data_IF_801335779249
#
_entry.id   IF_801335779249
#
_cell.length_a   1.000
_cell.length_b   1.000
_cell.length_c   1.000
_cell.angle_alpha   90.00
_cell.angle_beta   90.00
_cell.angle_gamma   90.00
#
_symmetry.space_group_name_H-M   'P 1'
#
loop_
_entity.id
_entity.type
_entity.pdbx_description
1 polymer ?
#
# COMPACT_ATOMS: atom_id res chain seq x y z
N UNK A 1 18.34 -4.04 8.07
CA UNK A 1 17.20 -3.11 7.82
C UNK A 1 17.14 -1.79 8.77
N UNK A 2 16.29 -0.56 8.30
CA UNK A 2 16.26 0.26 8.74
C UNK A 2 15.55 -0.02 10.12
N UNK A 3 15.49 0.63 11.85
CA UNK A 3 15.02 0.11 12.46
C UNK A 3 14.30 1.18 13.13
N UNK A 4 12.71 0.94 12.87
CA UNK A 4 11.92 1.57 13.80
C UNK A 4 11.36 0.94 15.40
N UNK A 5 11.28 2.19 16.20
CA UNK A 5 10.85 1.55 17.49
C UNK A 5 9.56 2.24 17.75
N UNK A 6 8.41 1.30 17.82
CA UNK A 6 6.95 1.17 18.06
C UNK A 6 6.71 1.36 19.54
N UNK A 7 6.57 2.42 20.05
CA UNK A 7 5.97 2.46 21.11
C UNK A 7 4.50 2.90 21.01
N UNK A 8 3.79 1.87 22.31
CA UNK A 8 1.90 1.61 22.07
C UNK A 8 1.75 1.25 23.31
N UNK A 9 0.23 1.05 23.28
CA UNK A 9 0.03 0.58 25.25
C UNK A 9 -0.72 -0.69 24.61
N UNK A 10 -0.50 -1.61 25.02
CA UNK A 10 -1.28 -3.23 24.93
C UNK A 10 -2.38 -3.71 24.90
N UNK A 11 -3.26 -2.50 24.93
CA UNK A 11 -4.39 -2.72 24.77
C UNK A 11 -5.56 -2.33 23.65
N UNK A 12 -4.24 -1.48 22.55
CA UNK A 12 -4.57 -1.17 21.59
C UNK A 12 -3.96 -2.32 20.31
N UNK A 13 -3.21 -3.45 20.87
CA UNK A 13 -2.26 -4.60 20.48
C UNK A 13 -3.18 -4.72 19.04
N UNK A 14 -4.25 -4.94 19.18
CA UNK A 14 -4.68 -5.43 17.71
C UNK A 14 -4.82 -5.05 16.52
N UNK A 15 -4.85 -3.59 16.85
CA UNK A 15 -4.21 -2.73 15.43
C UNK A 15 -3.18 -2.25 15.36
N UNK A 16 -2.24 -2.46 16.28
CA UNK A 16 -0.79 -2.31 15.77
C UNK A 16 -0.06 -3.34 15.17
N UNK A 17 -1.02 -4.15 15.80
CA UNK A 17 0.00 -5.90 15.54
C UNK A 17 -0.65 -6.41 14.21
N UNK A 18 -1.89 -5.90 13.61
CA UNK A 18 -2.90 -6.13 12.54
C UNK A 18 -2.72 -5.21 11.83
N UNK A 19 -2.30 -4.46 11.61
CA UNK A 19 -2.55 -3.34 11.19
C UNK A 19 -1.13 -2.62 10.98
N UNK A 20 -0.70 -2.15 11.77
CA UNK A 20 0.37 -1.09 12.09
C UNK A 20 1.62 -1.90 11.65
N UNK A 21 1.95 -2.80 12.23
CA UNK A 21 3.21 -3.61 12.25
C UNK A 21 3.33 -3.80 10.78
N UNK A 22 2.62 -4.99 10.20
CA UNK A 22 2.65 -5.35 8.84
C UNK A 22 2.28 -4.25 7.86
N UNK A 23 2.36 -3.51 8.21
CA UNK A 23 2.09 -2.10 7.23
C UNK A 23 3.97 -1.79 7.05
N UNK A 24 4.79 -1.50 8.14
CA UNK A 24 5.83 -1.12 8.93
C UNK A 24 7.12 -2.43 7.77
N UNK A 25 6.68 -3.34 8.51
CA UNK A 25 7.03 -4.79 7.64
C UNK A 25 7.30 -4.32 6.15
N UNK A 26 6.12 -4.60 5.63
CA UNK A 26 5.88 -4.54 3.78
C UNK A 26 6.37 -3.31 3.61
N UNK A 27 6.94 -2.17 4.15
CA UNK A 27 7.80 -0.87 4.42
C UNK A 27 9.36 -1.89 3.64
N UNK A 28 9.78 -2.62 4.20
CA UNK A 28 11.28 -3.02 4.67
C UNK A 28 11.78 -2.67 6.33
N UNK A 29 10.71 -2.29 7.12
CA UNK A 29 11.12 -1.78 8.41
C UNK A 29 11.28 -2.72 8.89
N UNK A 30 12.11 -2.75 9.73
CA UNK A 30 12.91 -3.96 10.91
C UNK A 30 11.80 -3.21 12.10
N UNK A 31 10.65 -3.76 12.94
CA UNK A 31 10.06 -3.14 14.22
C UNK A 31 10.58 -3.46 15.08
N UNK A 32 11.05 -2.56 15.76
CA UNK A 32 11.51 -2.94 17.33
C UNK A 32 10.70 -3.13 18.15
N UNK A 33 9.84 -3.83 18.56
CA UNK A 33 9.11 -3.69 19.68
C UNK A 33 9.15 -4.80 20.86
N UNK A 34 8.17 -4.80 21.47
CA UNK A 34 8.14 -4.88 23.26
C UNK A 34 7.91 -6.59 23.43
N UNK A 35 6.88 -7.32 22.72
CA UNK A 35 6.93 -8.75 22.70
C UNK A 35 7.93 -9.66 22.35
N UNK A 36 8.58 -8.81 21.07
CA UNK A 36 9.66 -10.11 20.42
C UNK A 36 10.74 -10.15 21.54
N UNK A 37 11.44 -9.30 21.79
CA UNK A 37 12.76 -10.10 22.59
C UNK A 37 12.83 -10.03 24.04
N UNK A 38 11.97 -10.26 24.55
CA UNK A 38 12.59 -10.56 26.60
C UNK A 38 12.73 -12.24 26.56
N UNK A 39 14.13 -11.68 26.80
CA UNK A 39 14.77 -13.22 27.80
C UNK A 39 14.15 -13.16 29.29
N UNK A 40 14.18 -14.44 29.68
CA UNK A 40 13.76 -14.46 31.15
C UNK A 40 14.93 -14.45 32.69
N UNK A 41 14.91 -13.25 33.40
CA UNK A 41 15.62 -13.16 34.07
C UNK A 41 16.61 -11.88 34.42
N UNK A 42 15.57 -10.50 33.53
CA UNK A 42 16.31 -9.55 33.52
C UNK A 42 15.36 -8.53 33.37
N UNK A 43 15.03 -7.41 34.14
CA UNK A 43 14.70 -6.12 34.39
C UNK A 43 13.96 -5.56 32.74
N UNK A 44 12.69 -5.96 33.17
CA UNK A 44 12.17 -5.20 31.60
C UNK A 44 12.04 -4.52 31.51
N UNK A 45 12.24 -2.88 32.55
CA UNK A 45 12.86 -1.93 31.55
C UNK A 45 13.62 -1.44 31.35
N UNK A 46 15.07 -2.27 31.57
CA UNK A 46 16.06 -2.03 30.80
C UNK A 46 16.43 -2.55 29.90
N UNK A 47 15.67 -4.20 29.25
CA UNK A 47 15.60 -4.63 28.51
C UNK A 47 15.07 -3.59 27.02
N UNK A 48 14.22 -2.71 27.40
CA UNK A 48 13.81 -1.78 26.43
C UNK A 48 14.01 -0.89 26.16
N UNK A 49 14.55 -0.15 27.49
CA UNK A 49 15.62 1.23 27.25
C UNK A 49 16.88 0.83 26.24
N UNK A 50 17.27 -0.26 26.28
CA UNK A 50 18.29 -0.76 25.44
C UNK A 50 17.85 -1.77 24.12
N UNK A 51 16.97 -1.79 24.04
CA UNK A 51 16.23 -1.71 22.39
C UNK A 51 15.69 -0.63 21.70
N UNK A 52 15.23 0.49 22.27
CA UNK A 52 14.53 1.87 22.53
C UNK A 52 16.05 2.36 21.19
N UNK A 53 17.22 2.27 21.82
CA UNK A 53 18.47 3.00 21.60
C UNK A 53 18.90 2.10 19.99
N UNK A 54 18.49 1.14 20.03
CA UNK A 54 19.06 0.78 18.77
C UNK A 54 18.23 1.15 17.57
N UNK A 55 17.29 1.81 17.62
CA UNK A 55 16.37 2.35 16.85
C UNK A 55 16.99 3.86 15.93
N UNK A 56 16.58 3.77 14.94
CA UNK A 56 16.77 5.12 14.11
C UNK A 56 15.91 5.93 14.37
N UNK A 57 14.75 5.63 14.45
CA UNK A 57 13.61 6.43 14.89
C UNK A 57 12.25 5.54 15.52
N UNK A 58 11.51 6.86 16.14
CA UNK A 58 10.49 6.03 17.43
C UNK A 58 9.27 6.11 16.76
N UNK A 59 8.45 5.45 16.75
CA UNK A 59 6.91 6.03 16.71
C UNK A 59 5.93 5.87 17.56
N UNK A 60 5.66 6.96 17.96
CA UNK A 60 4.74 6.73 19.34
C UNK A 60 3.39 6.66 18.66
N UNK A 61 2.31 5.65 19.41
CA UNK A 61 1.01 5.22 19.08
C UNK A 61 0.45 6.07 19.75
N UNK A 62 0.26 6.84 19.92
CA UNK A 62 -0.78 8.15 21.27
C UNK A 62 -2.20 7.49 21.06
N UNK A 63 -3.00 7.08 22.68
CA UNK A 63 -4.28 6.57 23.17
C UNK A 63 -4.08 6.69 24.23
N UNK A 64 -5.84 6.76 24.76
CA UNK A 64 -6.00 7.20 25.96
C UNK A 64 -5.35 6.17 27.01
N UNK A 65 -5.15 4.85 26.62
CA UNK A 65 -4.65 3.86 27.54
C UNK A 65 -3.07 4.06 26.88
N UNK A 66 -2.55 4.80 25.98
CA UNK A 66 -1.17 4.86 26.12
C UNK A 66 -0.86 6.28 26.81
N UNK A 67 -1.50 7.53 27.16
CA UNK A 67 -1.39 8.16 28.18
C UNK A 67 -1.41 8.04 29.65
N UNK A 68 -2.06 6.64 29.80
CA UNK A 68 -2.33 5.85 31.49
C UNK A 68 -1.25 5.21 31.68
N UNK A 69 -0.19 4.61 30.75
CA UNK A 69 0.75 4.28 31.14
C UNK A 69 1.98 4.27 31.49
N UNK A 70 2.25 4.37 32.56
CA UNK A 70 3.91 4.77 32.96
C UNK A 70 4.66 4.76 31.96
N UNK A 71 5.07 3.58 31.78
CA UNK A 71 6.02 2.74 30.89
C UNK A 71 5.87 3.81 29.46
N UNK A 72 4.57 3.67 28.63
CA UNK A 72 4.91 4.21 27.12
C UNK A 72 5.01 6.13 27.63
N UNK A 73 4.74 6.50 28.64
CA UNK A 73 5.02 7.84 29.01
C UNK A 73 6.80 7.76 29.14
N UNK A 74 6.98 6.73 29.87
CA UNK A 74 8.71 6.64 30.01
C UNK A 74 9.46 6.82 28.36
N UNK A 75 8.76 6.08 27.60
CA UNK A 75 9.33 5.78 26.25
C UNK A 75 9.49 6.96 25.71
N UNK A 76 8.01 7.80 25.35
CA UNK A 76 8.08 8.97 25.01
C UNK A 76 9.12 10.18 25.55
N UNK A 77 9.18 9.99 26.93
CA UNK A 77 10.24 11.11 27.19
C UNK A 77 11.78 10.74 26.65
N UNK A 78 11.70 9.39 26.46
CA UNK A 78 13.38 9.24 26.05
C UNK A 78 13.46 9.57 24.25
N UNK A 79 12.40 9.12 23.66
CA UNK A 79 12.12 9.85 22.42
C UNK A 79 12.42 11.36 22.13
N UNK A 80 11.81 11.89 23.48
CA UNK A 80 12.05 13.33 22.67
C UNK A 80 12.74 14.08 23.63
N UNK A 81 13.58 13.54 24.21
CA UNK A 81 15.38 13.65 24.50
C UNK A 81 16.34 13.74 22.81
N UNK A 82 15.93 12.70 22.21
CA UNK A 82 16.59 12.53 21.40
C UNK A 82 15.93 13.76 20.12
N UNK A 83 14.98 14.16 20.42
CA UNK A 83 14.65 15.09 19.05
C UNK A 83 13.31 16.07 19.67
N UNK A 84 14.15 16.83 20.62
CA UNK A 84 13.53 17.01 21.62
C UNK A 84 12.01 19.15 21.15
N UNK A 85 12.99 19.28 19.82
CA UNK A 85 12.26 20.37 18.61
C UNK A 85 11.70 19.44 17.53
N UNK A 86 11.68 18.32 17.28
CA UNK A 86 11.56 17.97 16.07
C UNK A 86 11.94 17.92 14.82
N UNK A 87 13.64 18.55 14.72
CA UNK A 87 14.05 19.38 13.38
C UNK A 87 14.72 18.14 13.06
N UNK A 88 14.81 17.27 13.94
CA UNK A 88 15.48 15.63 13.09
C UNK A 88 14.88 14.67 12.87
N UNK A 89 13.90 14.53 12.76
CA UNK A 89 12.48 13.99 12.00
C UNK A 89 12.47 12.45 12.60
N UNK A 90 12.80 12.33 14.15
CA UNK A 90 13.59 11.23 14.52
C UNK A 90 12.33 10.41 15.59
N UNK A 91 11.82 11.13 16.27
CA UNK A 91 9.70 11.02 16.54
C UNK A 91 9.07 11.34 15.31
N UNK A 92 8.35 10.29 15.45
CA UNK A 92 6.83 10.28 14.67
C UNK A 92 5.64 10.36 15.56
N UNK A 93 4.86 10.88 15.44
CA UNK A 93 3.46 11.00 16.26
C UNK A 93 2.16 10.62 15.49
N UNK A 94 1.50 9.31 16.30
CA UNK A 94 0.70 9.03 15.09
C UNK A 94 -0.58 8.74 16.40
N UNK A 95 -1.82 9.23 16.27
CA UNK A 95 -2.99 9.54 16.91
C UNK A 95 -3.85 8.22 16.51
N UNK A 96 -4.33 7.71 17.22
CA UNK A 96 -5.21 6.22 17.03
C UNK A 96 -7.10 6.27 17.59
N UNK A 97 -6.87 7.31 18.68
CA UNK A 97 -8.13 7.15 19.69
C UNK A 97 -8.32 8.89 19.77
N UNK A 98 -9.45 9.04 20.26
CA UNK A 98 -9.96 10.53 20.41
C UNK A 98 -8.71 11.28 21.86
N UNK A 99 -8.13 10.55 22.24
CA UNK A 99 -7.21 11.46 23.00
C UNK A 99 -6.75 12.66 23.05
N UNK A 100 -6.03 13.74 24.24
CA UNK A 100 -5.99 14.45 23.93
C UNK A 100 -4.47 14.52 23.74
N UNK A 101 -3.85 14.92 22.48
CA UNK A 101 -2.30 14.97 22.54
C UNK A 101 -1.36 15.83 23.22
N UNK A 102 -1.11 15.72 23.79
CA UNK A 102 -0.08 16.79 25.04
C UNK A 102 0.29 17.55 24.49
N UNK A 103 0.64 18.62 25.44
CA UNK A 103 1.00 20.05 24.85
C UNK A 103 2.85 19.66 24.54
N UNK A 104 3.43 18.89 25.22
CA UNK A 104 5.19 18.70 24.14
C UNK A 104 5.13 17.76 23.12
N UNK A 105 3.92 17.05 22.45
CA UNK A 105 3.79 17.09 21.33
C UNK A 105 3.12 17.75 20.52
N UNK A 106 2.94 19.01 20.29
CA UNK A 106 1.59 19.72 20.18
C UNK A 106 2.58 20.79 18.62
N UNK A 107 3.77 20.59 19.38
CA UNK A 107 5.06 21.27 17.97
C UNK A 107 5.15 20.42 16.97
N UNK A 108 4.97 18.87 17.01
CA UNK A 108 5.40 18.01 16.06
C UNK A 108 3.93 17.86 15.31
N UNK A 109 4.14 17.99 13.84
CA UNK A 109 3.23 17.75 13.18
C UNK A 109 2.64 15.63 13.16
N UNK A 110 1.85 15.31 14.07
CA UNK A 110 0.92 14.22 14.59
C UNK A 110 -0.08 13.79 13.43
N UNK A 111 -0.08 12.21 12.80
CA UNK A 111 -0.42 11.87 12.33
C UNK A 111 -2.01 11.32 12.53
N UNK A 112 -2.98 11.49 12.15
CA UNK A 112 -4.67 11.67 12.49
C UNK A 112 -5.24 9.62 11.74
N UNK A 113 -4.63 8.93 12.51
CA UNK A 113 -5.56 8.05 11.81
C UNK A 113 -6.33 7.53 12.68
N UNK A 114 -7.46 8.24 13.13
CA UNK A 114 -8.35 7.55 14.41
C UNK A 114 -9.52 6.77 13.57
N UNK A 115 -10.15 5.85 13.44
CA UNK A 115 -11.22 5.29 13.09
C UNK A 115 -10.73 4.81 11.50
N UNK A 116 -11.83 3.67 10.98
CA UNK A 116 -11.07 2.82 9.98
C UNK A 116 -12.05 2.90 8.70
N UNK A 117 -12.64 3.56 8.50
CA UNK A 117 -13.90 4.04 7.65
C UNK A 117 -13.48 4.63 6.39
N UNK A 118 -12.99 4.34 4.92
CA UNK A 118 -12.63 4.62 3.88
C UNK A 118 -12.49 5.68 3.70
N UNK A 119 -11.76 6.88 4.35
CA UNK A 119 -11.63 8.69 3.97
C UNK A 119 -10.44 7.98 3.16
N UNK A 120 -10.56 9.62 2.36
CA UNK A 120 -9.30 9.55 1.15
C UNK A 120 -7.94 10.77 2.34
N UNK A 121 -8.56 11.28 3.14
CA UNK A 121 -7.58 12.26 4.09
C UNK A 121 -7.15 11.38 5.02
N UNK A 122 -7.05 9.58 4.73
CA UNK A 122 -6.39 8.93 5.79
C UNK A 122 -5.22 8.26 4.82
N UNK A 123 -5.54 7.91 3.50
CA UNK A 123 -4.72 7.42 2.68
C UNK A 123 -3.25 8.28 2.84
N UNK A 124 -3.64 9.70 2.49
CA UNK A 124 -2.46 10.55 2.83
C UNK A 124 -2.03 10.62 4.15
N UNK A 125 -2.73 10.61 5.24
CA UNK A 125 -1.45 10.28 6.62
C UNK A 125 -0.87 8.96 6.50
N UNK A 126 -1.08 8.02 5.83
CA UNK A 126 -0.25 6.62 6.17
C UNK A 126 0.79 7.08 4.96
N UNK A 127 0.79 7.74 3.96
CA UNK A 127 1.40 7.67 2.91
C UNK A 127 2.99 8.90 3.73
N UNK A 128 1.77 9.86 4.70
CA UNK A 128 3.37 11.05 5.49
C UNK A 128 3.69 10.41 6.02
N UNK A 129 3.04 9.07 6.80
CA UNK A 129 4.15 8.01 7.85
C UNK A 129 5.24 7.01 6.77
N UNK A 130 4.99 6.47 5.73
CA UNK A 130 5.29 5.69 4.84
C UNK A 130 7.22 6.71 4.48
N UNK A 131 6.83 7.90 4.04
CA UNK A 131 7.65 8.55 3.85
C UNK A 131 8.68 9.18 4.91
N UNK A 132 8.20 9.53 5.84
CA UNK A 132 8.46 9.95 7.16
C UNK A 132 9.64 8.58 8.14
N UNK A 133 9.17 7.39 7.21
CA UNK A 133 10.05 6.15 7.88
C UNK A 133 11.41 5.66 6.67
N UNK A 134 12.21 5.67 7.65
CA UNK A 134 13.26 5.05 6.51
C UNK A 134 13.52 3.74 6.64
N UNK A 135 13.26 3.31 5.09
CA UNK A 135 12.01 2.19 4.42
C UNK A 135 13.03 2.38 3.08
N UNK A 136 14.54 1.82 2.83
CA UNK A 136 14.81 1.80 1.62
C UNK A 136 14.57 0.23 0.85
N UNK A 137 13.58 -0.82 1.15
CA UNK A 137 13.27 -1.68 0.56
C UNK A 137 11.87 -1.38 -0.51
N UNK A 138 10.69 -1.03 0.41
CA UNK A 138 9.73 -0.71 -0.74
C UNK A 138 9.51 0.11 -1.71
N UNK A 139 11.11 1.40 -1.30
CA UNK A 139 11.26 2.37 -2.24
C UNK A 139 12.16 1.41 -3.72
N UNK A 140 13.04 0.68 -3.20
CA UNK A 140 13.31 -0.09 -4.13
C UNK A 140 12.55 -0.92 -4.99
N UNK A 141 11.51 -1.18 -4.48
CA UNK A 141 10.15 -1.60 -5.15
C UNK A 141 9.13 -0.74 -5.95
N UNK A 142 9.29 -0.07 -5.29
CA UNK A 142 8.36 1.16 -6.06
C UNK A 142 9.42 1.73 -7.10
N UNK A 143 10.85 1.74 -7.26
CA UNK A 143 11.81 2.30 -8.27
C UNK A 143 11.83 1.10 -9.51
N UNK A 144 11.98 -0.33 -8.82
CA UNK A 144 11.83 -1.42 -9.57
C UNK A 144 10.57 -1.27 -10.91
N UNK A 145 9.32 -0.99 -9.94
CA UNK A 145 8.04 -1.19 -10.81
C UNK A 145 7.90 0.14 -12.01
N UNK A 146 8.66 1.32 -11.29
CA UNK A 146 8.71 2.37 -12.17
C UNK A 146 9.50 1.88 -13.58
N UNK A 147 10.87 1.67 -13.32
CA UNK A 147 11.53 0.80 -14.33
C UNK A 147 11.18 0.07 -15.36
N UNK A 148 9.99 -1.37 -14.27
CA UNK A 148 9.72 -2.25 -15.33
C UNK A 148 8.29 -1.09 -16.05
N UNK A 149 7.91 -0.14 -15.63
CA UNK A 149 6.66 0.71 -16.47
C UNK A 149 7.20 1.63 -17.74
N UNK A 150 8.34 2.07 -17.31
CA UNK A 150 9.11 2.81 -18.51
C UNK A 150 9.75 2.17 -19.77
N UNK A 151 10.14 1.14 -19.23
CA UNK A 151 10.95 -0.31 -20.15
C UNK A 151 9.42 -0.88 -20.86
N UNK A 152 8.46 -0.23 -20.82
CA UNK A 152 6.72 -1.03 -21.07
C UNK A 152 6.32 -2.60 -20.94
N UNK A 153 7.26 -3.12 -19.69
CA UNK A 153 6.67 -4.65 -19.39
C UNK A 153 5.30 -3.97 -18.48
N UNK A 154 4.54 -4.92 -18.68
CA UNK A 154 3.34 -5.47 -17.62
C UNK A 154 3.94 -5.82 -16.39
N UNK A 155 3.37 -5.69 -15.16
CA UNK A 155 4.26 -6.49 -13.81
C UNK A 155 3.11 -7.06 -12.90
N UNK A 156 3.19 -7.84 -12.79
CA UNK A 156 2.22 -8.79 -11.30
C UNK A 156 3.21 -8.11 -10.15
N UNK A 157 2.44 -7.77 -9.32
CA UNK A 157 3.21 -7.19 -7.86
C UNK A 157 2.16 -8.03 -6.39
N UNK A 158 2.48 -8.96 -6.52
CA UNK A 158 2.49 -10.09 -5.21
C UNK A 158 2.71 -9.67 -4.03
N UNK A 159 1.42 -9.09 -3.42
CA UNK A 159 1.63 -9.01 -2.07
C UNK A 159 1.38 -10.34 -0.90
N UNK A 160 2.35 -10.12 -0.30
CA UNK A 160 2.66 -11.46 0.70
C UNK A 160 2.19 -10.72 2.39
N UNK A 161 1.29 -10.10 2.44
CA UNK A 161 1.08 -9.26 3.89
C UNK A 161 -0.45 -9.74 4.06
N UNK A 162 -0.66 -10.17 5.29
CA UNK A 162 -2.10 -10.57 6.46
C UNK A 162 -2.74 -8.85 6.63
N UNK A 163 -2.39 -8.03 5.58
CA UNK A 163 -2.58 -6.79 5.91
C UNK A 163 -3.07 -6.26 5.17
N UNK A 164 -4.85 -6.32 4.34
CA UNK A 164 -5.40 -6.72 2.67
C UNK A 164 -5.20 -4.97 2.42
N UNK A 165 -5.67 -3.84 2.80
CA UNK A 165 -6.08 -2.68 1.78
C UNK A 165 -5.57 -1.63 2.21
N UNK A 166 -5.02 -0.85 3.54
CA UNK A 166 -4.19 0.55 3.47
C UNK A 166 -3.22 0.59 3.10
N UNK A 167 -1.92 -0.59 2.80
CA UNK A 167 -0.81 0.03 2.13
C UNK A 167 -0.73 -0.18 0.99
N UNK A 168 -1.71 -0.50 -0.21
CA UNK A 168 -1.30 -0.56 -1.09
C UNK A 168 -2.01 0.44 -2.09
N UNK A 169 -3.04 0.94 -1.36
CA UNK A 169 -3.96 2.48 -1.92
C UNK A 169 -2.56 3.23 -1.82
N UNK A 170 -1.92 3.60 -0.88
CA UNK A 170 -0.65 4.45 -0.73
C UNK A 170 0.57 4.10 -1.41
N UNK A 171 0.37 2.86 -1.86
CA UNK A 171 1.45 2.20 -2.88
C UNK A 171 1.57 3.12 -4.42
N UNK A 172 0.22 2.66 -4.99
CA UNK A 172 -0.43 3.23 -5.61
C UNK A 172 -0.46 4.96 -6.15
N UNK A 173 -0.80 5.55 -4.73
CA UNK A 173 -0.89 6.61 -5.14
C UNK A 173 0.46 7.43 -5.03
N UNK A 174 1.24 6.54 -4.46
CA UNK A 174 3.15 6.93 -4.23
C UNK A 174 3.69 6.58 -5.76
N UNK A 175 3.14 5.79 -6.22
CA UNK A 175 3.11 5.41 -7.93
C UNK A 175 3.22 6.74 -8.59
N UNK A 176 1.92 6.66 -8.62
CA UNK A 176 1.11 7.92 -9.66
C UNK A 176 1.42 9.33 -9.07
N UNK A 177 2.00 9.55 -8.06
CA UNK A 177 2.32 11.19 -7.90
C UNK A 177 3.64 11.38 -7.89
N UNK A 178 4.95 10.08 -7.53
CA UNK A 178 5.94 10.41 -7.63
C UNK A 178 6.75 9.72 -8.90
N UNK A 179 6.33 9.03 -9.15
CA UNK A 179 6.90 7.91 -10.70
C UNK A 179 6.34 8.37 -11.85
N UNK A 180 4.99 7.58 -11.38
CA UNK A 180 4.01 7.35 -13.19
C UNK A 180 2.78 8.17 -12.94
N UNK A 181 2.63 9.73 -13.34
CA UNK A 181 1.99 10.71 -13.15
C UNK A 181 1.01 10.22 -13.91
N UNK A 182 0.74 9.31 -15.18
CA UNK A 182 0.01 8.84 -16.26
C UNK A 182 -0.66 7.93 -15.73
N UNK A 183 -0.74 6.80 -14.59
CA UNK A 183 -1.22 5.59 -14.06
C UNK A 183 -2.72 5.66 -13.77
N UNK A 184 -3.41 5.12 -14.05
CA UNK A 184 -4.91 5.27 -14.24
C UNK A 184 -4.66 4.08 -13.48
N UNK A 185 -5.59 4.02 -12.10
CA UNK A 185 -5.93 3.10 -10.81
C UNK A 185 -7.39 2.79 -10.73
N UNK A 186 -7.54 1.37 -10.88
CA UNK A 186 -8.84 0.95 -11.25
C UNK A 186 -9.51 -0.24 -10.34
N UNK A 187 -10.51 0.18 -9.38
CA UNK A 187 -10.48 -0.95 -8.19
C UNK A 187 -11.49 -2.13 -8.68
N UNK A 188 -10.89 -3.30 -8.20
CA UNK A 188 -11.96 -4.39 -8.63
C UNK A 188 -12.79 -4.34 -7.51
N UNK A 189 -12.60 -4.58 -6.35
CA UNK A 189 -13.89 -4.26 -5.19
C UNK A 189 -15.15 -3.30 -5.27
N UNK A 190 -14.56 -2.37 -5.98
CA UNK A 190 -16.04 -1.42 -6.63
C UNK A 190 -16.94 -2.16 -7.09
N UNK A 191 -18.38 -2.23 -7.12
CA UNK A 191 -19.32 -2.30 -7.61
C UNK A 191 -19.48 -2.20 -9.51
N UNK A 192 -19.04 -0.66 -9.20
CA UNK A 192 -18.77 -0.51 -10.86
C UNK A 192 -17.90 -1.21 -11.81
N UNK A 193 -17.10 -1.78 -11.35
CA UNK A 193 -16.15 -2.54 -12.47
C UNK A 193 -16.64 -3.94 -12.24
N UNK A 194 -18.10 -4.94 -11.28
CA UNK A 194 -18.72 -5.97 -11.94
C UNK A 194 -18.60 -6.30 -12.88
N UNK A 195 -19.28 -5.75 -13.92
CA UNK A 195 -19.30 -6.22 -15.13
C UNK A 195 -18.10 -5.83 -16.10
N UNK A 196 -17.82 -6.53 -17.37
CA UNK A 196 -16.76 -6.42 -18.55
C UNK A 196 -16.98 -4.81 -19.14
N UNK A 197 -18.43 -4.25 -19.31
CA UNK A 197 -18.55 -3.07 -19.98
C UNK A 197 -18.12 -2.15 -18.22
N UNK A 198 -18.88 -2.31 -17.08
CA UNK A 198 -18.15 -1.37 -16.19
C UNK A 198 -16.78 -0.99 -16.09
N UNK A 199 -15.75 -2.39 -15.68
CA UNK A 199 -14.30 -2.35 -15.70
C UNK A 199 -13.59 -1.20 -17.20
N UNK A 200 -14.28 -1.23 -18.73
CA UNK A 200 -13.81 -0.82 -19.20
C UNK A 200 -13.93 0.33 -19.31
N UNK A 201 -15.29 0.72 -18.75
CA UNK A 201 -15.76 2.12 -18.72
C UNK A 201 -14.95 2.66 -17.74
N UNK A 202 -14.28 2.34 -15.90
CA UNK A 202 -13.74 2.72 -15.52
C UNK A 202 -12.14 3.17 -15.74
N UNK A 203 -11.59 1.83 -16.64
CA UNK A 203 -10.16 2.15 -17.33
C UNK A 203 -10.40 3.24 -18.36
N UNK A 204 -11.39 3.50 -18.94
CA UNK A 204 -11.19 5.16 -20.01
C UNK A 204 -11.36 6.25 -19.65
N UNK A 205 -12.47 6.01 -17.77
CA UNK A 205 -12.16 6.86 -17.28
C UNK A 205 -11.19 7.53 -16.53
N UNK A 206 -10.33 6.59 -16.05
CA UNK A 206 -9.00 7.04 -15.20
C UNK A 206 -8.13 6.95 -16.20
N UNK A 207 -7.90 6.90 -17.10
CA UNK A 207 -6.92 7.18 -18.67
C UNK A 207 -7.47 8.73 -18.95
N UNK A 208 -8.53 8.98 -18.52
CA UNK A 208 -8.86 10.50 -19.11
C UNK A 208 -9.20 10.31 -20.62
N UNK A 209 -9.79 9.17 -21.22
CA UNK A 209 -10.11 8.79 -22.40
C UNK A 209 -11.12 9.65 -22.72
N UNK A 210 -11.25 10.30 -23.96
CA UNK A 210 -12.67 11.12 -24.03
C UNK A 210 -13.88 10.20 -24.96
N UNK A 211 -14.34 9.15 -24.84
CA UNK A 211 -15.17 8.42 -25.47
C UNK A 211 -16.60 7.84 -24.79
N UNK A 212 -17.15 7.28 -25.63
CA UNK A 212 -18.60 6.59 -24.86
C UNK A 212 -18.51 5.38 -25.43
N UNK A 213 -18.22 4.26 -23.88
CA UNK A 213 -18.02 3.04 -23.92
C UNK A 213 -19.16 2.27 -24.70
N UNK A 214 -19.33 1.92 -25.93
CA UNK A 214 -20.89 1.49 -26.39
C UNK A 214 -21.12 -0.11 -25.53
N UNK A 215 -22.30 -1.09 -26.12
CA UNK A 215 -22.76 -1.92 -25.13
C UNK A 215 -21.77 -3.33 -26.47
N UNK A 216 -21.61 -4.01 -25.39
CA UNK A 216 -21.30 -5.80 -26.09
C UNK A 216 -22.24 -5.60 -27.06
N UNK A 217 -21.65 -6.24 -28.20
CA UNK A 217 -20.13 -6.24 -28.34
C UNK A 217 -19.12 -5.41 -29.36
N UNK A 218 -19.40 -3.94 -29.62
CA UNK A 218 -19.19 -2.92 -29.65
C UNK A 218 -18.10 -2.68 -28.42
N UNK A 219 -17.90 -2.75 -27.59
CA UNK A 219 -17.21 -2.07 -26.37
C UNK A 219 -15.54 -2.50 -26.59
N UNK A 220 -14.98 -3.56 -26.79
CA UNK A 220 -14.04 -3.78 -27.20
C UNK A 220 -13.27 -3.43 -28.26
N UNK A 221 -14.06 -3.63 -29.70
CA UNK A 221 -13.04 -2.69 -30.36
C UNK A 221 -13.13 -1.29 -30.17
N UNK A 222 -14.22 -0.59 -29.53
CA UNK A 222 -13.76 0.79 -29.34
C UNK A 222 -12.95 1.10 -28.19
N UNK A 223 -12.85 0.25 -27.34
CA UNK A 223 -12.10 0.17 -26.38
C UNK A 223 -10.49 -0.18 -26.85
N UNK A 224 -10.02 -1.15 -27.43
CA UNK A 224 -8.93 -0.89 -28.38
C UNK A 224 -8.37 -0.03 -28.79
N UNK A 225 -9.59 0.49 -29.98
CA UNK A 225 -9.25 1.39 -30.87
C UNK A 225 -8.45 2.80 -30.17
N UNK A 226 -9.25 3.23 -29.02
CA UNK A 226 -8.86 4.15 -28.68
C UNK A 226 -8.04 3.95 -27.61
N UNK A 227 -7.29 3.33 -26.95
CA UNK A 227 -6.04 3.02 -26.32
C UNK A 227 -4.70 2.59 -27.28
N UNK A 228 -4.72 2.27 -28.32
CA UNK A 228 -3.95 2.47 -29.85
C UNK A 228 -3.50 3.41 -29.99
N UNK A 229 -4.37 4.40 -29.90
CA UNK A 229 -4.36 5.75 -30.61
C UNK A 229 -3.33 6.91 -29.34
N UNK A 230 -3.21 6.09 -28.55
CA UNK A 230 -2.53 6.88 -27.31
C UNK A 230 -0.76 5.95 -27.58
N UNK A 231 0.26 6.95 -26.71
CA UNK A 231 1.25 6.39 -26.98
C UNK A 231 2.29 5.29 -26.36
N UNK A 232 1.27 5.56 -24.82
CA UNK A 232 1.21 4.48 -23.78
C UNK A 232 0.00 4.48 -23.06
N UNK A 233 -0.62 3.75 -22.45
CA UNK A 233 -1.57 3.32 -21.60
C UNK A 233 -1.49 2.72 -20.40
N UNK A 234 -1.14 3.09 -19.17
CA UNK A 234 -0.58 2.59 -17.82
C UNK A 234 -2.06 2.21 -17.20
N UNK A 235 -2.43 1.15 -16.58
CA UNK A 235 -3.39 0.60 -16.13
C UNK A 235 -2.86 -0.27 -14.58
N UNK A 236 -3.69 0.05 -13.38
CA UNK A 236 -3.47 -0.58 -12.09
C UNK A 236 -4.21 -1.13 -12.06
N UNK A 237 -5.11 -2.70 -11.78
CA UNK A 237 -5.66 -2.85 -11.42
C UNK A 237 -5.73 -3.56 -10.16
N UNK A 238 -6.63 -2.88 -9.38
CA UNK A 238 -6.26 -3.01 -7.65
C UNK A 238 -7.20 -4.56 -7.24
N UNK A 239 -6.73 -5.55 -6.41
CA UNK A 239 -7.51 -6.23 -6.00
C UNK A 239 -8.01 -7.52 -7.00
N UNK A 240 -6.85 -7.83 -7.58
CA UNK A 240 -6.65 -8.35 -8.67
C UNK A 240 -7.56 -9.83 -8.49
N UNK A 241 -7.19 -10.53 -7.32
CA UNK A 241 -7.85 -11.51 -6.72
C UNK A 241 -9.12 -11.96 -6.96
N UNK A 242 -10.05 -11.15 -7.56
CA UNK A 242 -11.00 -10.94 -7.79
C UNK A 242 -11.44 -11.15 -9.26
N UNK A 243 -10.17 -11.16 -10.09
CA UNK A 243 -10.52 -11.12 -11.74
C UNK A 243 -10.88 -12.55 -12.02
N UNK A 244 -10.45 -13.51 -10.86
CA UNK A 244 -10.39 -15.11 -11.35
C UNK A 244 -11.84 -15.39 -11.41
N UNK A 245 -12.10 -16.23 -12.09
CA UNK A 245 -13.28 -16.79 -13.11
C UNK A 245 -14.48 -16.91 -12.07
N UNK A 246 -14.14 -17.90 -10.90
CA UNK A 246 -14.49 -17.52 -10.01
C UNK A 246 -15.59 -16.89 -8.68
N UNK A 247 -14.57 -15.83 -9.15
CA UNK A 247 -15.90 -14.96 -8.11
C UNK A 247 -16.27 -13.73 -9.08
N UNK A 248 -15.53 -13.15 -10.35
CA UNK A 248 -16.58 -12.49 -11.52
C UNK A 248 -16.55 -13.58 -12.63
N UNK A 249 -17.42 -14.18 -13.09
CA UNK A 249 -17.43 -15.03 -14.27
C UNK A 249 -17.81 -14.19 -15.71
N UNK A 250 -18.29 -12.87 -15.45
CA UNK A 250 -18.76 -11.95 -16.06
C UNK A 250 -17.20 -11.02 -17.40
N UNK A 251 -16.37 -11.64 -16.84
CA UNK A 251 -14.44 -11.59 -17.32
C UNK A 251 -14.93 -12.35 -18.55
N UNK A 252 -15.44 -12.45 -19.79
CA UNK A 252 -14.87 -13.41 -20.72
C UNK A 252 -13.78 -13.38 -21.12
N UNK A 253 -13.42 -14.50 -22.49
CA UNK A 253 -11.83 -14.39 -23.09
C UNK A 253 -11.76 -13.85 -23.98
N UNK A 254 -12.61 -12.71 -24.53
CA UNK A 254 -12.52 -11.72 -25.63
C UNK A 254 -11.59 -9.86 -24.98
N UNK A 255 -12.57 -10.32 -23.57
CA UNK A 255 -11.73 -9.18 -22.77
C UNK A 255 -10.34 -9.53 -22.51
N UNK A 256 -9.86 -10.36 -21.91
CA UNK A 256 -8.50 -11.03 -21.56
C UNK A 256 -7.84 -10.87 -22.95
N UNK A 257 -8.42 -11.38 -24.01
CA UNK A 257 -7.78 -11.64 -25.54
C UNK A 257 -7.51 -10.06 -25.99
N UNK A 258 -8.42 -9.04 -26.28
CA UNK A 258 -7.84 -7.71 -26.26
C UNK A 258 -7.04 -6.98 -25.46
N UNK A 259 -7.20 -6.98 -23.82
CA UNK A 259 -5.70 -6.65 -22.72
C UNK A 259 -4.74 -7.22 -22.98
N UNK A 260 -4.45 -8.61 -23.65
CA UNK A 260 -3.38 -9.27 -24.41
C UNK A 260 -2.80 -8.74 -25.41
N UNK A 261 -3.77 -8.43 -26.16
CA UNK A 261 -2.97 -7.95 -27.80
C UNK A 261 -2.51 -6.64 -27.76
N UNK A 262 -2.88 -5.78 -26.94
CA UNK A 262 -2.67 -4.30 -26.42
C UNK A 262 -0.93 -4.21 -25.69
N UNK A 263 -1.37 -5.77 -24.98
CA UNK A 263 0.15 -5.52 -24.21
C UNK A 263 1.08 -5.78 -24.77
N UNK A 264 0.74 -7.39 -25.81
CA UNK A 264 1.58 -7.36 -26.80
C UNK A 264 2.70 -6.46 -27.91
N UNK A 265 1.39 -5.72 -27.95
CA UNK A 265 1.82 -4.70 -29.15
C UNK A 265 2.55 -3.27 -28.03
N UNK A 266 2.78 -3.52 -26.80
CA UNK A 266 3.31 -2.31 -25.71
C UNK A 266 2.21 -0.98 -26.01
N UNK A 267 1.17 -1.00 -25.80
CA UNK A 267 0.15 -0.21 -25.92
C UNK A 267 -0.39 -0.10 -24.45
N UNK A 268 -0.48 -0.88 -23.93
CA UNK A 268 -1.27 -1.29 -22.44
C UNK A 268 0.15 -1.59 -21.14
N UNK A 269 0.10 -0.77 -20.82
CA UNK A 269 1.64 -1.63 -19.59
C UNK A 269 0.24 -2.05 -18.22
N UNK A 270 0.13 -3.10 -17.76
CA UNK A 270 -0.84 -3.38 -17.04
C UNK A 270 0.38 -3.59 -15.43
N UNK A 271 -0.63 -3.03 -14.42
CA UNK A 271 0.29 -3.47 -12.85
C UNK A 271 -0.81 -4.51 -12.49
N UNK A 272 -0.95 -5.72 -12.11
CA UNK A 272 -1.75 -6.59 -11.58
C UNK A 272 -1.44 -6.49 -9.89
N UNK A 273 -2.23 -5.91 -8.76
CA UNK A 273 -1.96 -6.47 -7.92
C UNK A 273 -2.65 -7.30 -6.95
N UNK A 274 -2.55 -7.81 -6.25
CA UNK A 274 -2.90 -9.16 -5.82
C UNK A 274 -2.60 -10.10 -4.70
N UNK A 275 -2.86 -10.69 -3.73
CA UNK A 275 -2.16 -11.56 -2.41
C UNK A 275 -1.63 -13.04 -3.20
N UNK A 276 -2.78 -13.15 -4.11
CA UNK A 276 -2.28 -14.72 -4.84
C UNK A 276 -0.98 -13.99 -6.02
N UNK A 277 0.11 -14.83 -6.21
CA UNK A 277 0.77 -15.04 -7.79
C UNK A 277 -0.17 -14.75 -8.81
N UNK A 278 -0.01 -14.35 -9.76
CA UNK A 278 -0.88 -13.85 -10.98
C UNK A 278 -1.11 -15.21 -11.48
N UNK A 279 0.04 -16.04 -11.96
CA UNK A 279 0.05 -17.42 -12.49
C UNK A 279 -0.88 -18.29 -12.32
N UNK A 280 -1.83 -18.02 -11.00
CA UNK A 280 -2.07 -18.91 -10.07
C UNK A 280 -3.99 -18.04 -9.83
N UNK A 281 -4.46 -16.93 -10.68
CA UNK A 281 -5.22 -16.47 -10.23
C UNK A 281 -5.82 -16.79 -12.08
N UNK A 282 -5.37 -16.90 -12.80
CA UNK A 282 -5.63 -16.95 -14.14
C UNK A 282 -5.82 -18.36 -14.80
N UNK A 283 -6.83 -18.64 -15.04
CA UNK A 283 -7.00 -20.33 -15.55
C UNK A 283 -5.84 -20.44 -16.84
N UNK A 284 -5.18 -21.78 -16.92
CA UNK A 284 -4.41 -22.03 -18.07
C UNK A 284 -4.49 -21.91 -19.00
N UNK A 285 -6.13 -22.33 -20.37
CA UNK A 285 -6.73 -21.89 -21.28
C UNK A 285 -7.02 -20.05 -21.11
N UNK A 286 -6.57 -19.35 -20.21
CA UNK A 286 -7.31 -18.17 -20.40
C UNK A 286 -5.93 -17.27 -21.10
N UNK A 287 -6.25 -16.20 -22.09
CA UNK A 287 -5.43 -15.13 -23.38
C UNK A 287 -4.21 -14.92 -22.58
N UNK A 288 -4.23 -14.25 -21.07
CA UNK A 288 -3.59 -13.51 -20.51
C UNK A 288 -2.49 -14.83 -19.57
N UNK A 289 -2.57 -16.28 -19.71
CA UNK A 289 -1.56 -17.36 -19.36
C UNK A 289 0.26 -17.08 -19.62
N UNK A 290 -0.06 -16.37 -20.89
CA UNK A 290 0.65 -17.10 -21.06
C UNK A 290 1.92 -15.96 -21.54
N UNK A 291 1.29 -14.76 -20.71
CA UNK A 291 1.82 -13.05 -21.24
C UNK A 291 3.34 -13.30 -20.09
N UNK A 292 4.36 -12.29 -21.26
CA UNK A 292 5.82 -11.89 -20.65
C UNK A 292 5.74 -11.01 -19.12
N UNK A 293 4.89 -11.45 -17.49
CA UNK A 293 5.15 -10.15 -16.63
C UNK A 293 6.60 -10.42 -15.78
N UNK A 294 6.73 -9.20 -15.41
CA UNK A 294 7.41 -9.03 -14.66
C UNK A 294 6.99 -9.00 -12.98
N UNK A 295 7.37 -10.19 -12.17
CA UNK A 295 7.27 -10.17 -10.91
C UNK A 295 8.07 -9.27 -10.08
N UNK A 296 6.68 -9.08 -9.20
CA UNK A 296 7.33 -7.84 -8.12
C UNK A 296 7.17 -8.01 -6.74
N UNK A 297 7.86 -9.00 -6.07
CA UNK A 297 7.05 -9.66 -4.53
C UNK A 297 7.51 -8.25 -3.46
N UNK A 298 5.94 -7.64 -3.35
CA UNK A 298 6.13 -7.08 -1.83
C UNK A 298 5.91 -7.96 -0.62
N UNK A 299 7.16 -7.71 0.40
CA UNK A 299 7.38 -9.09 1.83
C UNK A 299 6.46 -7.76 2.75
#
# INVERSE_FOLDING_TARGET
MPKVFVSYSHKQGNWVWNTLIPCLKAGGVEVLIDRERFEAGEAIVGQMDALQYKARKHLLVLSEAYLQSEYCMHEMKRALKLDPKFENGLVIVVRVDDCDVPAKLSKALYLDLRNQNSDEHKIEQWEVLFRSLPAPEWMKKIDEIARYVDDRYSVSITVNSAVPSVVWKSLFLHLKREKIHDLAVVDLQSGLTASRHGLIEAIVKELGIKISVPKEPDDLPTFEGAVLARDRSIVALTHFDLANHRYRPYYDVDLYGCLRSLMEKRKLIMLFESHSPFSELIPRDNPLSAIDLKTVEIK
#
